data_IF_539481863732
#
_entry.id   IF_539481863732
#
_cell.length_a   1.000
_cell.length_b   1.000
_cell.length_c   1.000
_cell.angle_alpha   90.00
_cell.angle_beta   90.00
_cell.angle_gamma   90.00
#
_symmetry.space_group_name_H-M   'P 1'
#
loop_
_entity.id
_entity.type
_entity.pdbx_description
1 polymer ?
#
# COMPACT_ATOMS: atom_id res chain seq x y z
N UNK A 1 -84.90 0.35 -0.30
CA UNK A 1 -83.66 0.16 0.85
C UNK A 1 -82.49 0.02 0.39
N UNK A 2 -81.27 0.41 1.64
CA UNK A 2 -79.97 0.46 1.34
C UNK A 2 -79.24 0.50 0.07
N UNK A 3 -77.72 1.11 0.12
CA UNK A 3 -76.92 1.68 1.25
C UNK A 3 -75.72 2.53 0.43
N UNK A 4 -75.81 3.83 0.95
CA UNK A 4 -74.65 4.52 0.20
C UNK A 4 -73.39 4.05 0.81
N UNK A 5 -72.25 3.42 0.27
CA UNK A 5 -71.19 3.25 0.96
C UNK A 5 -70.01 4.38 0.87
N UNK A 6 -69.52 4.71 2.16
CA UNK A 6 -68.92 5.74 2.81
C UNK A 6 -67.59 5.81 2.18
N UNK A 7 -67.23 6.52 1.61
CA UNK A 7 -65.62 6.16 0.99
C UNK A 7 -64.51 6.99 1.98
N UNK A 8 -64.26 6.23 2.93
CA UNK A 8 -62.99 7.01 4.00
C UNK A 8 -62.20 7.27 3.14
N UNK A 9 -61.78 8.56 2.92
CA UNK A 9 -60.60 9.44 2.53
C UNK A 9 -59.41 9.20 3.43
N UNK A 10 -58.71 8.56 3.27
CA UNK A 10 -56.91 8.39 4.13
C UNK A 10 -56.46 9.40 3.82
N UNK A 11 -56.55 10.20 4.75
CA UNK A 11 -55.77 11.96 4.75
C UNK A 11 -54.42 11.40 4.97
N UNK A 12 -53.89 11.97 3.75
CA UNK A 12 -52.56 12.60 3.55
C UNK A 12 -51.86 13.22 4.18
N UNK A 13 -51.08 12.49 5.34
CA UNK A 13 -50.48 13.31 6.30
C UNK A 13 -49.14 14.61 5.49
N UNK A 14 -49.54 15.48 5.16
CA UNK A 14 -48.47 16.38 4.23
C UNK A 14 -47.54 16.79 5.39
N UNK A 15 -45.96 16.53 4.26
CA UNK A 15 -44.90 16.66 5.51
C UNK A 15 -44.96 18.46 5.35
N UNK A 16 -44.39 18.20 7.41
CA UNK A 16 -43.93 20.13 7.40
C UNK A 16 -43.24 20.80 7.22
N UNK A 17 -43.23 21.89 6.98
CA UNK A 17 -42.06 22.90 6.73
C UNK A 17 -40.71 22.57 7.69
N UNK A 18 -41.47 22.92 8.54
CA UNK A 18 -40.39 22.58 9.92
C UNK A 18 -39.58 21.12 9.97
N UNK A 19 -40.49 19.99 9.57
CA UNK A 19 -39.95 18.88 9.39
C UNK A 19 -38.47 18.74 8.79
N UNK A 20 -38.69 19.65 7.35
CA UNK A 20 -37.57 19.58 6.16
C UNK A 20 -36.31 20.43 6.55
N UNK A 21 -36.88 21.37 7.22
CA UNK A 21 -36.25 22.46 8.12
C UNK A 21 -35.32 21.42 8.90
N UNK A 22 -35.50 21.17 9.95
CA UNK A 22 -34.74 20.24 10.92
C UNK A 22 -33.77 19.26 9.83
N UNK A 23 -34.25 18.85 9.06
CA UNK A 23 -33.46 17.83 8.27
C UNK A 23 -32.55 17.83 7.73
N UNK A 24 -32.51 18.88 6.63
CA UNK A 24 -31.61 19.95 6.16
C UNK A 24 -30.39 20.36 6.59
N UNK A 25 -30.88 20.64 8.61
CA UNK A 25 -29.91 21.28 9.36
C UNK A 25 -29.06 20.45 10.10
N UNK A 26 -29.61 19.11 10.15
CA UNK A 26 -28.88 17.92 10.79
C UNK A 26 -28.09 17.54 9.24
N UNK A 27 -28.93 17.46 8.65
CA UNK A 27 -27.84 16.68 7.23
C UNK A 27 -26.53 17.51 7.01
N UNK A 28 -26.82 19.28 6.94
CA UNK A 28 -25.41 19.99 7.08
C UNK A 28 -24.01 19.47 7.99
N UNK A 29 -24.70 19.73 9.38
CA UNK A 29 -23.34 19.19 10.16
C UNK A 29 -22.97 17.82 9.76
N UNK A 30 -23.70 16.80 9.57
CA UNK A 30 -23.16 15.45 9.32
C UNK A 30 -22.70 15.51 8.45
N UNK A 31 -22.96 16.32 7.10
CA UNK A 31 -22.01 16.40 5.65
C UNK A 31 -20.84 17.20 6.12
N UNK A 32 -21.04 18.04 7.52
CA UNK A 32 -18.92 18.83 7.65
C UNK A 32 -17.95 17.60 8.15
N UNK A 33 -18.85 17.06 8.64
CA UNK A 33 -17.55 15.96 10.04
C UNK A 33 -17.63 14.77 9.34
N UNK A 34 -18.25 14.04 8.17
CA UNK A 34 -17.75 13.02 7.50
C UNK A 34 -16.42 12.87 6.35
N UNK A 35 -16.04 14.09 6.52
CA UNK A 35 -15.28 14.22 5.51
C UNK A 35 -13.27 13.77 5.55
N UNK A 36 -12.82 13.77 6.85
CA UNK A 36 -11.86 14.08 7.02
C UNK A 36 -11.34 12.11 7.76
N UNK A 37 -10.09 11.63 6.67
CA UNK A 37 -8.37 11.18 7.11
C UNK A 37 -8.40 10.05 5.71
N UNK A 38 -8.64 10.28 5.16
CA UNK A 38 -8.17 8.92 3.97
C UNK A 38 -6.87 9.48 3.37
N UNK A 39 -6.53 10.12 3.59
CA UNK A 39 -5.21 11.21 2.85
C UNK A 39 -3.94 11.05 3.54
N UNK A 40 -4.26 11.18 4.71
CA UNK A 40 -3.24 11.13 5.64
C UNK A 40 -2.73 9.33 6.16
N UNK A 41 -3.78 8.62 5.88
CA UNK A 41 -3.50 7.00 6.42
C UNK A 41 -2.32 6.27 5.10
N UNK A 42 -2.67 6.68 3.87
CA UNK A 42 -2.00 6.29 2.82
C UNK A 42 -0.68 6.75 2.77
N UNK A 43 -0.01 8.46 3.17
CA UNK A 43 0.92 8.53 2.82
C UNK A 43 1.84 7.54 3.81
N UNK A 44 1.41 7.20 4.96
CA UNK A 44 1.83 6.38 6.23
C UNK A 44 2.18 4.88 5.82
N UNK A 45 1.20 4.57 4.98
CA UNK A 45 1.27 3.46 4.77
C UNK A 45 2.24 3.06 3.37
N UNK A 46 2.55 3.92 2.82
CA UNK A 46 3.46 4.17 1.38
C UNK A 46 5.20 4.27 2.01
N UNK A 47 5.72 4.59 3.36
CA UNK A 47 6.99 5.13 3.79
C UNK A 47 7.35 3.71 4.76
N UNK A 48 5.81 2.68 5.18
CA UNK A 48 6.13 1.62 6.01
C UNK A 48 6.12 0.61 5.22
N UNK A 49 5.97 0.75 4.06
CA UNK A 49 5.95 -0.58 3.01
C UNK A 49 7.54 -0.22 2.50
N UNK A 50 7.54 0.80 2.11
CA UNK A 50 8.80 1.40 1.73
C UNK A 50 10.14 0.80 2.49
N UNK A 51 10.25 0.73 4.15
CA UNK A 51 10.61 0.42 4.91
C UNK A 51 10.96 -0.87 5.45
N UNK A 52 9.83 -1.65 4.82
CA UNK A 52 9.82 -2.96 5.37
C UNK A 52 10.08 -3.57 3.75
N UNK A 53 9.60 -3.16 2.55
CA UNK A 53 10.59 -3.60 1.59
C UNK A 53 11.95 -3.26 1.64
N UNK A 54 12.89 -2.38 1.62
CA UNK A 54 14.16 -2.14 2.18
C UNK A 54 14.67 -3.10 3.08
N UNK A 55 14.05 -3.48 4.03
CA UNK A 55 14.48 -4.71 5.11
C UNK A 55 14.55 -5.82 4.60
N UNK A 56 13.87 -6.19 3.73
CA UNK A 56 13.65 -7.11 3.24
C UNK A 56 14.79 -7.81 2.32
N UNK A 57 15.28 -6.84 1.30
CA UNK A 57 16.32 -6.82 0.03
C UNK A 57 17.25 -6.89 1.24
N UNK A 58 17.59 -5.98 2.12
CA UNK A 58 18.41 -5.88 2.91
C UNK A 58 19.25 -7.28 3.66
N UNK A 59 17.83 -8.23 4.29
CA UNK A 59 18.28 -9.29 4.79
C UNK A 59 18.67 -10.32 3.57
N UNK A 60 17.95 -10.15 2.24
CA UNK A 60 17.90 -11.14 1.88
C UNK A 60 19.79 -11.10 0.86
N UNK A 61 20.13 -9.59 0.80
CA UNK A 61 21.62 -9.24 0.35
C UNK A 61 22.75 -9.75 1.64
N UNK A 62 22.47 -9.70 3.00
CA UNK A 62 23.03 -10.18 3.36
C UNK A 62 23.11 -11.40 3.89
N UNK A 63 22.30 -12.55 3.67
CA UNK A 63 21.67 -14.13 3.41
C UNK A 63 22.45 -14.51 2.58
N UNK A 64 22.84 -14.05 1.31
CA UNK A 64 23.45 -14.21 0.32
C UNK A 64 25.12 -14.23 0.17
N UNK A 65 25.30 -12.91 1.32
CA UNK A 65 26.75 -12.81 1.08
C UNK A 65 27.35 -13.72 2.05
N UNK A 66 26.68 -13.69 3.29
CA UNK A 66 26.72 -14.90 4.35
C UNK A 66 26.77 -16.51 3.82
N UNK A 67 25.84 -16.88 3.08
CA UNK A 67 26.25 -18.04 3.05
C UNK A 67 27.07 -18.44 1.83
N UNK A 68 27.58 -17.34 1.17
CA UNK A 68 28.88 -17.62 0.24
C UNK A 68 30.31 -17.23 0.44
N UNK A 69 29.85 -16.82 2.06
CA UNK A 69 31.39 -16.51 2.75
C UNK A 69 32.27 -15.51 2.10
N UNK A 70 31.59 -14.47 1.81
CA UNK A 70 32.27 -13.70 0.85
C UNK A 70 32.01 -12.19 1.53
N UNK A 71 32.75 -11.20 1.51
CA UNK A 71 32.51 -9.76 2.00
C UNK A 71 31.93 -9.07 0.22
N UNK A 72 32.18 -9.92 -0.88
CA UNK A 72 31.74 -9.04 -1.90
C UNK A 72 30.85 -9.92 -2.78
N UNK A 73 30.04 -8.67 -3.69
CA UNK A 73 29.01 -9.64 -5.02
C UNK A 73 29.95 -9.26 -5.89
N UNK A 74 29.69 -10.46 -6.96
CA UNK A 74 30.16 -10.18 -8.32
C UNK A 74 29.80 -9.02 -9.28
N UNK A 75 28.49 -9.63 -9.63
CA UNK A 75 27.36 -8.84 -9.97
C UNK A 75 26.67 -7.67 -9.35
N UNK A 76 27.23 -6.81 -8.93
CA UNK A 76 25.98 -5.62 -7.95
C UNK A 76 25.29 -4.78 -9.09
N UNK A 77 24.34 -4.34 -8.55
CA UNK A 77 23.43 -3.47 -8.70
C UNK A 77 23.37 -2.23 -8.95
N UNK A 78 24.45 -1.23 -9.23
CA UNK A 78 24.94 -0.06 -9.02
C UNK A 78 23.63 1.34 -9.67
N UNK A 79 22.86 0.51 -10.43
CA UNK A 79 22.00 1.74 -10.38
C UNK A 79 20.21 1.34 -10.16
N UNK A 80 20.01 2.58 -10.07
CA UNK A 80 18.57 2.66 -9.00
C UNK A 80 17.64 1.26 -9.98
N UNK A 81 16.98 0.81 -9.90
CA UNK A 81 16.17 0.08 -10.70
C UNK A 81 14.92 -0.54 -9.52
N UNK A 82 13.80 -1.17 -9.93
CA UNK A 82 12.86 -2.10 -9.72
C UNK A 82 13.51 -3.70 -10.09
N UNK A 83 14.12 -3.74 -10.62
CA UNK A 83 14.52 -5.26 -10.68
C UNK A 83 15.68 -5.52 -10.59
N UNK A 84 16.31 -6.49 -9.58
CA UNK A 84 17.42 -6.97 -8.67
C UNK A 84 17.98 -8.23 -9.43
N UNK A 85 16.83 -9.24 -10.20
CA UNK A 85 17.41 -10.32 -10.50
C UNK A 85 18.61 -10.61 -11.48
N UNK A 86 19.55 -9.51 -11.50
CA UNK A 86 20.77 -9.47 -11.89
C UNK A 86 22.12 -9.58 -11.02
N UNK A 87 21.52 -9.82 -9.88
CA UNK A 87 22.01 -9.51 -8.37
C UNK A 87 22.72 -10.57 -8.24
N UNK A 88 24.34 -11.25 -8.22
CA UNK A 88 24.66 -12.40 -7.94
C UNK A 88 25.94 -12.62 -7.57
N UNK A 89 26.43 -13.05 -6.50
CA UNK A 89 27.93 -13.43 -6.30
C UNK A 89 28.57 -14.84 -6.46
N UNK A 90 29.97 -14.97 -7.18
CA UNK A 90 30.58 -16.51 -7.66
C UNK A 90 31.27 -16.27 -6.41
N UNK A 91 31.49 -17.43 -5.30
CA UNK A 91 32.11 -17.75 -4.51
C UNK A 91 32.37 -19.48 -5.23
N UNK A 92 34.13 -20.20 -5.48
CA UNK A 92 34.50 -21.55 -5.85
C UNK A 92 33.79 -21.78 -6.91
N UNK A 93 32.98 -21.16 -7.78
CA UNK A 93 32.22 -21.54 -8.81
C UNK A 93 31.09 -21.73 -8.67
N UNK A 94 30.56 -21.66 -7.24
CA UNK A 94 29.14 -21.62 -7.08
C UNK A 94 29.06 -20.49 -7.40
N UNK A 95 27.02 -20.15 -8.06
CA UNK A 95 26.88 -18.78 -7.77
C UNK A 95 25.89 -18.76 -7.20
N UNK A 96 25.48 -17.59 -6.45
CA UNK A 96 24.58 -17.41 -5.44
C UNK A 96 23.41 -16.29 -5.82
N UNK A 97 22.27 -16.35 -6.06
CA UNK A 97 21.60 -15.44 -6.50
C UNK A 97 20.86 -14.99 -6.14
N UNK A 98 20.68 -13.91 -5.75
CA UNK A 98 19.48 -12.77 -4.91
C UNK A 98 17.84 -13.53 -4.93
N UNK A 99 17.66 -14.15 -5.89
CA UNK A 99 16.61 -14.62 -6.25
C UNK A 99 16.35 -15.62 -5.16
N UNK A 100 17.11 -16.36 -4.76
CA UNK A 100 17.17 -17.45 -3.81
C UNK A 100 17.08 -17.62 -2.54
N UNK A 101 16.63 -15.84 -2.63
CA UNK A 101 16.68 -15.19 -1.27
C UNK A 101 15.54 -14.46 -0.82
N UNK A 102 15.34 -14.17 -1.83
CA UNK A 102 14.15 -13.00 -1.74
C UNK A 102 12.93 -13.41 -2.90
N UNK A 103 11.70 -13.59 -2.48
CA UNK A 103 10.39 -13.98 -3.06
C UNK A 103 10.29 -13.61 -4.06
N UNK A 104 10.55 -11.95 -4.01
CA UNK A 104 10.13 -11.29 -5.60
C UNK A 104 11.50 -10.33 -5.85
N UNK A 105 11.97 -10.35 -6.24
CA UNK A 105 13.21 -9.90 -7.13
C UNK A 105 13.21 -8.31 -8.30
N UNK A 106 11.80 -8.81 -8.60
CA UNK A 106 11.76 -8.00 -10.10
C UNK A 106 10.39 -7.29 -10.07
N UNK A 107 9.76 -6.47 -10.47
CA UNK A 107 9.07 -5.34 -10.29
C UNK A 107 8.56 -5.15 -8.90
N UNK A 108 9.38 -4.30 -8.13
CA UNK A 108 9.79 -4.03 -7.01
C UNK A 108 8.96 -2.99 -6.37
N UNK A 109 8.40 -2.64 -5.63
CA UNK A 109 7.57 -1.76 -4.81
C UNK A 109 8.27 0.17 -4.92
N UNK A 110 9.38 -0.11 -5.07
CA UNK A 110 10.89 0.66 -5.18
C UNK A 110 11.83 0.19 -5.53
N UNK A 111 12.69 1.58 -5.70
CA UNK A 111 14.09 1.10 -6.67
C UNK A 111 15.06 0.90 -5.72
N UNK A 112 15.60 0.11 -5.90
CA UNK A 112 17.01 -0.18 -4.98
C UNK A 112 18.55 -0.03 -5.72
N UNK A 113 19.51 0.30 -5.16
CA UNK A 113 21.07 -0.33 -5.68
C UNK A 113 21.58 -1.55 -4.48
N UNK A 114 22.14 -2.22 -4.95
CA UNK A 114 23.05 -3.34 -4.18
C UNK A 114 24.37 -2.74 -4.39
N UNK A 115 25.13 -2.61 -3.96
CA UNK A 115 26.80 -1.94 -4.20
C UNK A 115 27.54 -3.52 -4.11
N UNK A 116 29.20 -3.39 -4.22
CA UNK A 116 29.73 -4.75 -4.73
C UNK A 116 30.04 -4.82 -2.62
N UNK A 117 29.84 -4.21 -1.54
CA UNK A 117 30.28 -4.29 -0.70
C UNK A 117 28.67 -4.91 0.28
N UNK A 118 27.53 -5.07 -0.82
CA UNK A 118 26.36 -5.54 -0.11
C UNK A 118 25.57 -4.26 0.34
N UNK A 119 25.60 -2.93 0.48
CA UNK A 119 24.97 -1.92 0.97
C UNK A 119 24.04 -1.98 -0.08
N UNK A 120 23.17 -1.83 0.37
CA UNK A 120 21.70 -1.27 -0.15
C UNK A 120 21.13 -0.56 0.17
N UNK A 121 20.69 0.77 -0.78
CA UNK A 121 20.58 1.92 -0.63
C UNK A 121 19.00 2.06 -1.61
N UNK A 122 17.67 2.41 -1.19
CA UNK A 122 16.85 2.53 -1.65
C UNK A 122 16.28 4.28 -2.34
N UNK A 123 15.61 3.86 -3.44
CA UNK A 123 15.07 5.22 -3.81
C UNK A 123 13.58 5.22 -3.66
N UNK A 124 13.13 6.45 -3.04
CA UNK A 124 11.85 7.14 -2.75
C UNK A 124 11.37 7.66 -3.44
N UNK A 125 9.95 7.58 -4.32
CA UNK A 125 9.80 9.39 -5.45
C UNK A 125 9.23 9.73 -4.66
#
# INVERSE_FOLDING_TARGET
MMEGTKKERHGEKGFTLIELLVIIAILGILGAVVIPKVTVFSQSGHEKAAKTELHNVRTAVTAMMAQAETSTITNPVDTFTDDLSGCYTVVNGVTYRLEDYLEKVNDLAFEYTVSASGEVVQRIP
#
